data_IF_900536798130
#
_entry.id   IF_900536798130
#
_cell.length_a   1.000
_cell.length_b   1.000
_cell.length_c   1.000
_cell.angle_alpha   90.00
_cell.angle_beta   90.00
_cell.angle_gamma   90.00
#
_symmetry.space_group_name_H-M   'P 1'
#
loop_
_entity.id
_entity.type
_entity.pdbx_description
1 polymer ?
#
# COMPACT_ATOMS: atom_id res chain seq x y z
N UNK A 1 7.81 -16.16 -1.40
CA UNK A 1 7.32 -15.26 -0.63
C UNK A 1 5.63 -15.94 -0.37
N UNK A 2 5.06 -16.55 0.41
CA UNK A 2 3.62 -16.75 0.29
C UNK A 2 3.14 -16.09 1.43
N UNK A 3 2.10 -15.08 0.75
CA UNK A 3 1.18 -14.25 1.76
C UNK A 3 -0.36 -15.14 1.78
N UNK A 4 -1.07 -14.94 3.07
CA UNK A 4 -2.47 -15.45 3.55
C UNK A 4 -3.65 -14.34 3.06
N UNK A 5 -4.71 -14.48 2.76
CA UNK A 5 -5.83 -13.58 2.20
C UNK A 5 -6.59 -13.61 3.62
N UNK A 6 -6.49 -12.43 4.85
CA UNK A 6 -7.80 -12.65 5.68
C UNK A 6 -8.81 -12.43 5.25
N UNK A 7 -9.28 -11.75 4.46
CA UNK A 7 -11.06 -11.76 4.24
C UNK A 7 -11.53 -11.61 3.09
N UNK A 8 -12.44 -11.14 2.88
CA UNK A 8 -13.62 -10.87 1.51
C UNK A 8 -12.51 -9.09 0.83
N UNK A 9 -11.65 -8.53 1.37
CA UNK A 9 -11.09 -7.70 1.27
C UNK A 9 -9.69 -7.70 0.67
N UNK A 10 -8.85 -6.88 -0.28
CA UNK A 10 -7.76 -7.82 -0.96
C UNK A 10 -6.66 -7.06 0.10
N UNK A 11 -6.73 -8.44 1.34
CA UNK A 11 -5.98 -7.80 2.62
C UNK A 11 -4.97 -8.94 2.69
N UNK A 12 -4.01 -9.06 2.78
CA UNK A 12 -3.11 -10.29 3.17
C UNK A 12 -1.74 -9.67 4.51
N UNK A 13 -1.42 -11.28 5.26
CA UNK A 13 -0.60 -10.62 5.76
C UNK A 13 0.65 -12.20 5.48
N UNK A 14 1.84 -11.75 6.65
CA UNK A 14 2.53 -13.04 6.88
C UNK A 14 3.48 -12.52 7.81
N UNK A 15 3.15 -12.61 9.18
CA UNK A 15 4.19 -12.39 10.32
C UNK A 15 5.35 -12.90 10.29
N UNK A 16 5.75 -14.13 9.47
CA UNK A 16 6.99 -14.82 9.96
C UNK A 16 7.95 -14.04 8.82
N UNK A 17 7.52 -13.31 8.41
CA UNK A 17 7.92 -12.50 7.33
C UNK A 17 8.18 -10.91 8.01
N UNK A 18 7.65 -10.67 9.06
CA UNK A 18 7.21 -9.15 9.44
C UNK A 18 6.27 -8.69 8.74
N UNK A 19 5.44 -9.25 7.71
CA UNK A 19 4.29 -8.46 7.25
C UNK A 19 3.34 -8.66 7.96
N UNK A 20 2.78 -7.36 8.58
CA UNK A 20 1.61 -7.28 9.43
C UNK A 20 0.21 -7.16 8.41
N UNK A 21 0.46 -6.17 7.35
CA UNK A 21 -0.44 -5.65 7.02
C UNK A 21 -0.48 -5.71 5.50
N UNK A 22 -0.92 -6.36 4.22
CA UNK A 22 -0.42 -5.98 2.91
C UNK A 22 -2.03 -5.78 2.36
N UNK A 23 -2.12 -4.96 1.61
CA UNK A 23 -3.32 -4.23 1.26
C UNK A 23 -3.49 -3.47 -0.16
N UNK A 24 -4.44 -3.57 -0.74
CA UNK A 24 -4.79 -2.45 -2.14
C UNK A 24 -5.67 -1.92 -1.60
N UNK A 25 -5.08 -0.56 -1.31
CA UNK A 25 -6.11 0.62 -1.25
C UNK A 25 -6.63 0.93 -2.27
N UNK A 26 -6.81 0.95 -4.34
CA UNK A 26 -7.19 0.69 -4.66
C UNK A 26 -6.44 0.53 -6.14
N UNK A 27 -7.13 0.38 -7.25
CA UNK A 27 -6.56 0.12 -8.68
C UNK A 27 -7.51 -0.15 -9.68
N UNK A 28 -7.69 0.09 -10.77
CA UNK A 28 -8.20 0.01 -11.86
C UNK A 28 -7.92 -1.38 -12.71
N UNK A 29 -6.48 -2.09 -12.43
CA UNK A 29 -5.85 -3.07 -13.15
C UNK A 29 -5.44 -2.68 -14.19
N UNK A 30 -5.76 -1.43 -14.75
CA UNK A 30 -5.00 -0.81 -15.99
C UNK A 30 -3.84 -0.07 -16.07
N UNK A 31 -3.62 0.74 -15.40
CA UNK A 31 -2.58 2.00 -15.17
C UNK A 31 -2.10 1.94 -13.73
N UNK A 32 -3.15 1.65 -12.73
CA UNK A 32 -2.10 2.12 -11.23
C UNK A 32 -2.47 0.94 -10.24
N UNK A 33 -1.41 0.60 -8.99
CA UNK A 33 -2.36 0.34 -7.76
C UNK A 33 -1.82 0.90 -6.68
N UNK A 34 -2.27 1.01 -5.78
CA UNK A 34 -2.43 2.09 -4.29
C UNK A 34 -2.30 1.18 -3.25
N UNK A 35 -1.02 0.66 -3.05
CA UNK A 35 -0.71 -0.50 -2.08
C UNK A 35 -0.57 0.03 -0.50
N UNK A 36 -1.11 -0.51 0.62
CA UNK A 36 -0.44 0.01 1.81
C UNK A 36 0.08 -1.75 2.38
N UNK A 37 1.22 -1.09 3.23
CA UNK A 37 1.58 -2.35 3.61
C UNK A 37 2.21 -1.96 5.06
N UNK A 38 1.73 -2.57 6.34
CA UNK A 38 2.48 -1.87 7.98
C UNK A 38 3.80 -3.62 7.82
N UNK A 39 4.82 -3.06 8.02
CA UNK A 39 5.91 -4.13 8.20
C UNK A 39 6.12 -4.09 9.75
N UNK A 40 6.63 -5.18 10.50
CA UNK A 40 7.41 -5.40 11.88
C UNK A 40 9.04 -6.00 11.41
N UNK A 41 9.90 -5.08 12.23
CA UNK A 41 11.12 -4.95 12.00
C UNK A 41 11.83 -4.77 13.41
N UNK A 42 12.63 -5.54 14.42
CA UNK A 42 12.97 -5.88 15.46
C UNK A 42 11.90 -4.77 16.61
N UNK A 43 11.03 -5.71 16.74
CA UNK A 43 10.03 -4.72 17.51
C UNK A 43 9.04 -3.30 17.21
N UNK A 44 9.67 -3.26 15.58
CA UNK A 44 9.30 -1.63 15.35
C UNK A 44 8.33 -2.02 14.42
N UNK A 45 7.15 -1.31 14.23
CA UNK A 45 6.34 -1.18 13.03
C UNK A 45 6.15 0.50 12.16
N UNK A 46 6.95 0.08 11.01
CA UNK A 46 6.76 0.92 9.80
C UNK A 46 5.50 0.69 9.13
N UNK A 47 4.97 1.52 8.32
CA UNK A 47 3.81 1.30 7.08
C UNK A 47 4.20 2.33 6.16
N UNK A 48 3.89 2.06 5.22
CA UNK A 48 3.95 2.52 3.71
C UNK A 48 3.01 2.70 3.13
N UNK A 49 2.91 3.86 2.26
CA UNK A 49 1.89 3.95 1.13
C UNK A 49 2.21 4.13 -0.47
N UNK A 50 2.19 3.11 -1.14
CA UNK A 50 2.88 2.45 -2.24
C UNK A 50 2.52 2.83 -3.37
N UNK A 51 2.44 3.63 -4.55
CA UNK A 51 1.78 4.41 -5.49
C UNK A 51 3.10 3.22 -6.87
N UNK A 52 2.01 2.17 -7.47
CA UNK A 52 2.54 1.65 -8.73
C UNK A 52 1.93 1.68 -9.83
N UNK A 53 2.82 1.65 -10.95
CA UNK A 53 2.07 2.35 -12.26
C UNK A 53 3.03 1.30 -13.55
N UNK A 54 1.93 1.09 -14.20
CA UNK A 54 2.38 0.12 -15.38
C UNK A 54 2.99 1.04 -16.50
N UNK A 55 3.08 2.44 -16.57
CA UNK A 55 4.17 3.25 -17.51
C UNK A 55 5.14 4.09 -16.06
N UNK A 56 5.99 4.79 -16.85
CA UNK A 56 6.95 5.69 -16.21
C UNK A 56 6.61 6.72 -15.44
N UNK A 57 5.14 7.69 -15.62
CA UNK A 57 4.39 8.32 -15.31
C UNK A 57 3.45 8.09 -14.72
N UNK A 58 3.23 7.83 -13.48
CA UNK A 58 1.40 7.59 -12.82
C UNK A 58 0.30 8.65 -13.68
N UNK A 59 -0.90 8.34 -13.83
CA UNK A 59 -2.11 9.16 -14.62
C UNK A 59 -2.21 9.77 -13.21
N UNK A 60 -3.38 10.99 -13.82
CA UNK A 60 -3.34 12.08 -12.01
C UNK A 60 -4.51 11.51 -11.61
N UNK A 61 -5.29 10.76 -11.97
CA UNK A 61 -6.10 10.15 -11.35
C UNK A 61 -5.27 9.24 -10.10
N UNK A 62 -3.91 8.14 -10.67
CA UNK A 62 -3.42 7.33 -9.46
C UNK A 62 -3.19 8.85 -8.36
N UNK A 63 -2.43 9.80 -8.63
CA UNK A 63 -1.67 10.61 -7.88
C UNK A 63 -2.27 11.35 -7.23
N UNK A 64 -3.78 11.55 -7.38
CA UNK A 64 -4.87 12.00 -6.86
C UNK A 64 -5.26 11.37 -5.42
N UNK A 65 -5.63 9.97 -6.09
CA UNK A 65 -6.29 9.29 -4.92
C UNK A 65 -4.67 8.82 -4.11
N UNK A 66 -3.34 8.49 -4.70
CA UNK A 66 -2.60 8.12 -3.39
C UNK A 66 -2.59 9.18 -2.42
N UNK A 67 -2.25 10.21 -2.26
CA UNK A 67 -2.39 11.72 -2.04
C UNK A 67 -3.48 11.04 -0.68
N UNK A 68 -4.43 10.97 -1.75
CA UNK A 68 -5.74 11.39 -0.56
C UNK A 68 -5.73 10.41 0.12
N UNK A 69 -5.13 9.06 0.58
CA UNK A 69 -5.12 7.79 0.77
C UNK A 69 -3.80 8.04 1.56
N UNK A 70 -2.71 8.66 1.14
CA UNK A 70 -1.11 8.74 2.04
C UNK A 70 -1.84 9.87 2.99
N UNK A 71 -2.62 10.77 2.99
CA UNK A 71 -3.00 12.04 3.60
C UNK A 71 -3.88 11.83 4.65
N UNK A 72 -5.32 10.58 4.51
CA UNK A 72 -6.20 10.25 5.73
C UNK A 72 -5.37 9.04 5.96
N UNK A 73 -4.20 8.16 5.81
CA UNK A 73 -3.58 7.36 6.75
C UNK A 73 -2.31 8.22 7.72
N UNK A 74 -2.41 9.56 7.66
CA UNK A 74 -1.72 10.12 8.59
C UNK A 74 -0.07 10.55 7.89
N UNK A 75 0.01 10.18 6.81
CA UNK A 75 1.19 10.08 6.01
C UNK A 75 1.28 11.56 5.35
N UNK A 76 2.95 12.57 5.72
CA UNK A 76 2.34 13.95 5.27
C UNK A 76 3.45 14.06 4.35
N UNK A 77 3.70 14.79 3.39
CA UNK A 77 4.76 15.34 2.27
C UNK A 77 5.33 16.06 3.33
N UNK A 78 7.17 16.05 3.33
CA UNK A 78 8.00 16.76 3.44
C UNK A 78 8.10 17.89 2.47
N UNK A 79 7.96 19.43 2.93
CA UNK A 79 8.02 20.10 2.26
C UNK A 79 9.59 20.64 1.55
#
# INVERSE_FOLDING_TARGET
VLLRRQNSGWVFENPSLGVLDYRVLGTNFRDYAIVFTQLEFKDEAFSTVELYSRTELASQEAVRLFTRWSRGLGFLSQQ
#
